data_IF_014294770951
#
_entry.id   IF_014294770951
#
_cell.length_a   1.000
_cell.length_b   1.000
_cell.length_c   1.000
_cell.angle_alpha   90.00
_cell.angle_beta   90.00
_cell.angle_gamma   90.00
#
_symmetry.space_group_name_H-M   'P 1'
#
loop_
_entity.id
_entity.type
_entity.pdbx_description
1 polymer ?
#
# COMPACT_ATOMS: atom_id res chain seq x y z
N UNK A 1 -9.33 12.44 59.74
CA UNK A 1 -8.96 11.86 58.41
C UNK A 1 -9.59 13.34 57.82
N UNK A 2 -9.33 14.33 57.36
CA UNK A 2 -9.92 14.87 56.35
C UNK A 2 -10.31 15.36 55.19
N UNK A 3 -11.45 15.78 55.07
CA UNK A 3 -12.09 15.90 53.33
C UNK A 3 -11.44 16.52 52.94
N UNK A 4 -10.64 15.94 51.80
CA UNK A 4 -10.36 16.79 50.11
C UNK A 4 -11.27 17.82 49.39
N UNK A 5 -11.32 19.06 49.87
CA UNK A 5 -11.91 20.20 48.40
C UNK A 5 -11.80 19.45 47.34
N UNK A 6 -12.60 19.68 46.33
CA UNK A 6 -12.57 20.02 44.91
C UNK A 6 -12.77 21.42 44.71
N UNK A 7 -11.78 21.96 44.14
CA UNK A 7 -11.85 23.37 43.75
C UNK A 7 -12.18 23.00 42.17
N UNK A 8 -13.32 23.97 42.58
CA UNK A 8 -13.76 24.50 40.99
C UNK A 8 -13.03 24.95 39.86
N UNK A 9 -12.82 25.01 38.78
CA UNK A 9 -12.50 26.03 37.89
C UNK A 9 -13.19 26.63 37.18
N UNK A 10 -13.28 28.34 37.10
CA UNK A 10 -14.29 29.54 36.70
C UNK A 10 -14.49 28.79 35.29
N UNK A 11 -15.72 29.14 35.08
CA UNK A 11 -16.24 29.30 33.62
C UNK A 11 -15.53 30.48 32.78
N UNK A 12 -14.85 30.16 31.60
CA UNK A 12 -14.69 31.63 31.06
C UNK A 12 -15.79 32.00 30.14
N UNK A 13 -16.39 33.15 30.32
CA UNK A 13 -17.30 33.93 29.97
C UNK A 13 -16.91 34.40 28.57
N UNK A 14 -17.75 33.93 27.34
CA UNK A 14 -17.70 34.32 26.37
C UNK A 14 -18.53 35.71 26.00
N UNK A 15 -17.82 36.62 25.88
CA UNK A 15 -17.98 37.82 25.00
C UNK A 15 -18.50 37.80 24.23
N UNK A 16 -20.13 37.98 23.84
CA UNK A 16 -20.95 37.85 22.72
C UNK A 16 -20.15 39.59 22.22
N UNK A 17 -19.55 39.53 20.68
CA UNK A 17 -19.68 40.83 19.68
C UNK A 17 -20.54 41.33 19.34
N UNK A 18 -20.99 42.44 19.37
CA UNK A 18 -21.97 43.29 19.32
C UNK A 18 -21.97 43.10 17.50
N UNK A 19 -22.87 42.55 17.11
CA UNK A 19 -23.97 42.61 15.66
C UNK A 19 -23.63 44.11 14.86
N UNK A 20 -22.95 44.31 13.98
CA UNK A 20 -22.98 45.57 13.42
C UNK A 20 -24.17 45.95 12.20
N UNK A 21 -25.46 46.71 12.84
CA UNK A 21 -26.37 47.18 11.89
C UNK A 21 -25.87 47.57 10.44
N UNK A 22 -25.90 46.79 9.71
CA UNK A 22 -25.74 47.16 8.07
C UNK A 22 -26.73 48.36 8.33
N UNK A 23 -26.92 49.47 7.96
CA UNK A 23 -27.30 50.97 7.65
C UNK A 23 -27.86 50.59 5.98
N UNK A 24 -29.53 50.42 6.06
CA UNK A 24 -29.90 50.59 4.39
C UNK A 24 -29.42 51.85 4.25
N UNK A 25 -29.12 52.30 3.27
CA UNK A 25 -29.25 53.63 2.33
C UNK A 25 -30.34 53.43 1.53
N UNK A 26 -31.09 54.43 1.50
CA UNK A 26 -32.07 54.60 0.18
C UNK A 26 -31.76 54.58 -1.07
N UNK A 27 -32.58 54.02 -1.57
CA UNK A 27 -33.03 54.27 -3.06
C UNK A 27 -32.61 55.14 -3.77
N UNK A 28 -31.67 54.65 -4.77
CA UNK A 28 -31.15 55.18 -5.66
C UNK A 28 -31.67 54.60 -7.29
N UNK A 29 -33.04 54.81 -7.31
CA UNK A 29 -33.96 54.74 -8.63
C UNK A 29 -33.04 55.55 -9.97
N UNK A 30 -32.45 54.36 -10.56
CA UNK A 30 -31.75 55.68 -11.73
C UNK A 30 -31.26 54.39 -12.84
N UNK A 31 -32.30 54.22 -13.74
CA UNK A 31 -31.45 53.61 -15.33
C UNK A 31 -30.65 52.17 -15.46
N UNK A 32 -31.31 51.40 -15.14
CA UNK A 32 -31.37 49.65 -15.47
C UNK A 32 -31.48 49.23 -16.84
N UNK A 33 -32.25 50.54 -18.23
CA UNK A 33 -32.73 50.22 -19.20
C UNK A 33 -31.77 50.49 -20.00
N UNK A 34 -30.70 51.30 -20.17
CA UNK A 34 -29.65 51.33 -20.97
C UNK A 34 -28.88 50.20 -21.10
N UNK A 35 -28.40 49.30 -20.27
CA UNK A 35 -27.27 48.49 -20.17
C UNK A 35 -27.74 47.13 -20.94
N UNK A 36 -29.14 46.94 -21.00
CA UNK A 36 -30.00 45.76 -21.30
C UNK A 36 -29.72 45.67 -23.22
N UNK A 37 -29.68 47.17 -23.82
CA UNK A 37 -29.47 46.78 -25.06
C UNK A 37 -27.83 47.01 -25.70
N UNK A 38 -27.18 47.53 -24.93
CA UNK A 38 -25.49 47.22 -25.14
C UNK A 38 -25.42 46.14 -25.12
N UNK A 39 -25.33 44.97 -24.04
CA UNK A 39 -25.01 43.83 -24.29
C UNK A 39 -26.01 42.78 -25.03
N UNK A 40 -26.73 43.35 -25.66
CA UNK A 40 -27.51 42.17 -27.07
C UNK A 40 -26.57 42.81 -28.05
N UNK A 41 -25.82 43.85 -28.53
CA UNK A 41 -25.31 44.22 -29.61
C UNK A 41 -23.99 43.67 -29.84
N UNK A 42 -23.21 43.35 -28.54
CA UNK A 42 -21.65 43.22 -28.25
C UNK A 42 -22.07 42.16 -27.40
N UNK A 43 -21.87 40.72 -27.59
CA UNK A 43 -21.99 39.70 -26.87
C UNK A 43 -20.61 39.48 -26.13
N UNK A 44 -20.23 39.80 -24.64
CA UNK A 44 -18.85 39.61 -24.55
C UNK A 44 -18.51 37.93 -24.64
N UNK A 45 -17.22 37.77 -24.89
CA UNK A 45 -16.98 36.56 -25.16
C UNK A 45 -16.83 35.73 -24.11
N UNK A 46 -17.84 34.25 -24.39
CA UNK A 46 -18.27 33.45 -22.59
C UNK A 46 -16.50 33.01 -22.50
N UNK A 47 -16.01 33.39 -21.42
CA UNK A 47 -14.74 32.69 -21.06
C UNK A 47 -14.91 31.03 -20.94
N UNK A 48 -13.89 30.32 -21.60
CA UNK A 48 -14.28 28.91 -21.70
C UNK A 48 -14.43 28.25 -20.66
N UNK A 49 -15.67 27.47 -20.36
CA UNK A 49 -16.12 26.99 -19.19
C UNK A 49 -14.54 25.89 -18.67
N UNK A 50 -14.88 26.95 -17.64
CA UNK A 50 -13.50 26.08 -16.14
C UNK A 50 -13.84 24.27 -16.03
N UNK A 51 -12.79 24.25 -16.92
CA UNK A 51 -13.11 22.13 -16.93
C UNK A 51 -12.99 22.29 -14.97
N UNK A 52 -13.74 21.47 -14.91
CA UNK A 52 -14.44 21.00 -13.72
C UNK A 52 -13.13 19.63 -12.97
N UNK A 53 -12.30 20.06 -12.36
CA UNK A 53 -11.31 19.16 -12.07
C UNK A 53 -11.87 17.79 -11.42
N UNK A 54 -12.10 16.60 -11.83
CA UNK A 54 -12.41 15.86 -11.66
C UNK A 54 -11.78 15.11 -9.69
N UNK A 55 -12.73 14.59 -9.15
CA UNK A 55 -12.15 14.22 -7.95
C UNK A 55 -11.54 13.41 -7.71
N UNK A 56 -10.42 13.79 -7.25
CA UNK A 56 -9.58 12.69 -7.19
C UNK A 56 -9.38 11.75 -5.89
N UNK A 57 -9.83 10.36 -5.80
CA UNK A 57 -10.14 9.68 -4.98
C UNK A 57 -9.28 9.18 -4.52
N UNK A 58 -8.15 9.00 -4.97
CA UNK A 58 -6.79 8.31 -5.36
C UNK A 58 -6.37 8.85 -3.50
N UNK A 59 -5.81 7.88 -2.54
CA UNK A 59 -5.19 8.48 -1.05
C UNK A 59 -3.82 9.44 -1.26
N UNK A 60 -4.10 10.38 -0.45
CA UNK A 60 -2.83 11.50 -0.80
C UNK A 60 -2.15 10.40 0.37
N UNK A 61 -0.65 11.06 -0.13
CA UNK A 61 0.35 10.45 -0.14
C UNK A 61 0.73 10.12 1.78
N UNK A 62 0.15 11.21 2.31
CA UNK A 62 -0.22 11.15 4.14
C UNK A 62 -0.89 10.07 4.63
N UNK A 63 -2.34 10.23 3.64
CA UNK A 63 -3.12 9.33 4.24
C UNK A 63 -2.88 7.85 3.83
N UNK A 64 -2.60 7.61 2.90
CA UNK A 64 -1.96 6.33 2.13
C UNK A 64 -0.64 5.95 3.78
N UNK A 65 0.31 6.78 3.83
CA UNK A 65 1.56 6.64 4.82
C UNK A 65 0.97 6.37 6.01
N UNK A 66 -0.33 7.25 6.79
CA UNK A 66 -1.30 6.77 8.00
C UNK A 66 -1.70 5.57 7.96
N UNK A 67 -2.19 4.77 7.02
CA UNK A 67 -3.08 3.79 6.70
C UNK A 67 -2.27 2.65 6.96
N UNK A 68 -0.94 3.10 6.18
CA UNK A 68 0.33 1.71 5.78
C UNK A 68 1.52 1.47 6.70
N UNK A 69 1.11 2.07 8.25
CA UNK A 69 2.39 1.90 9.14
C UNK A 69 2.42 0.36 10.19
N UNK A 70 3.42 0.07 9.92
CA UNK A 70 3.72 -1.33 11.12
C UNK A 70 4.52 -1.01 12.35
N UNK A 71 4.21 -0.81 13.83
CA UNK A 71 5.29 -0.54 14.48
C UNK A 71 5.42 0.54 14.51
N UNK A 72 4.83 1.88 13.99
CA UNK A 72 5.19 3.75 13.84
C UNK A 72 5.71 3.66 12.98
N UNK A 73 6.06 2.54 11.78
CA UNK A 73 7.34 2.51 10.79
C UNK A 73 6.32 2.65 9.30
N UNK A 74 6.35 4.22 8.43
CA UNK A 74 5.57 3.73 7.17
C UNK A 74 6.05 2.47 6.73
N UNK A 75 5.80 1.93 6.07
CA UNK A 75 5.66 0.46 4.63
C UNK A 75 5.95 1.24 3.73
N UNK A 76 7.06 0.59 2.69
CA UNK A 76 7.41 0.94 1.15
C UNK A 76 6.34 0.57 0.59
N UNK A 77 5.64 -1.02 0.77
CA UNK A 77 5.08 -1.44 0.03
C UNK A 77 3.54 -1.72 0.49
N UNK A 78 2.44 -1.77 -0.19
CA UNK A 78 1.42 -2.16 -0.12
C UNK A 78 0.98 -3.40 -0.83
N UNK A 79 0.29 -3.99 -0.17
CA UNK A 79 -0.38 -5.36 -0.22
C UNK A 79 -1.44 -5.11 -1.37
N UNK A 80 -1.13 -6.00 -3.24
CA UNK A 80 -2.52 -6.01 -3.74
C UNK A 80 -3.40 -6.74 -3.57
N UNK A 81 -4.77 -6.91 -3.91
CA UNK A 81 -6.15 -6.81 -3.89
C UNK A 81 -5.89 -8.45 -3.92
N UNK A 82 -5.11 -9.41 -4.81
CA UNK A 82 -4.86 -10.59 -5.08
C UNK A 82 -4.30 -11.50 -4.17
N UNK A 83 -3.68 -10.76 -3.16
CA UNK A 83 -2.81 -11.28 -2.38
C UNK A 83 -4.23 -12.71 -1.13
N UNK A 84 -2.96 -13.41 -1.19
CA UNK A 84 -3.56 -15.10 -0.76
C UNK A 84 -2.75 -15.65 0.01
N UNK A 85 -2.92 -16.27 1.05
CA UNK A 85 -2.12 -17.26 1.91
C UNK A 85 -1.72 -18.42 0.89
N UNK A 86 -0.78 -19.17 1.02
CA UNK A 86 -0.03 -19.80 0.61
C UNK A 86 0.21 -21.11 1.37
N UNK A 87 0.28 -22.22 1.13
CA UNK A 87 0.77 -23.66 2.24
C UNK A 87 1.64 -24.16 1.43
N UNK A 88 2.63 -24.84 2.35
CA UNK A 88 3.92 -25.47 1.86
C UNK A 88 4.60 -24.98 1.32
N UNK A 89 4.84 -23.46 1.29
CA UNK A 89 6.53 -23.05 1.06
C UNK A 89 7.13 -23.18 2.39
N UNK A 90 8.70 -23.15 1.68
CA UNK A 90 9.53 -23.22 2.74
C UNK A 90 10.77 -22.24 2.02
N UNK A 91 11.84 -21.94 3.30
CA UNK A 91 12.79 -21.21 2.53
C UNK A 91 14.07 -21.37 3.51
N UNK A 92 14.59 -22.05 3.08
CA UNK A 92 16.13 -22.47 3.69
C UNK A 92 17.24 -21.35 3.40
N UNK A 93 17.69 -21.06 4.33
CA UNK A 93 18.65 -20.07 4.18
C UNK A 93 20.00 -20.85 4.77
N UNK A 94 20.81 -20.88 3.37
CA UNK A 94 22.24 -21.32 3.51
C UNK A 94 23.60 -19.81 3.45
N UNK A 95 24.16 -20.19 4.41
CA UNK A 95 25.30 -19.09 4.86
C UNK A 95 26.77 -20.15 4.25
N UNK A 96 27.76 -19.73 3.33
CA UNK A 96 29.09 -20.89 2.79
C UNK A 96 28.71 -22.23 2.55
N UNK A 97 27.33 -22.35 2.39
CA UNK A 97 27.06 -24.33 1.78
C UNK A 97 26.59 -24.71 2.99
N UNK A 98 25.99 -24.42 4.24
CA UNK A 98 25.74 -25.13 5.26
C UNK A 98 24.45 -24.11 5.23
N UNK A 99 23.62 -25.09 5.85
CA UNK A 99 21.74 -24.85 6.10
C UNK A 99 22.37 -23.86 7.68
N UNK A 100 21.55 -22.87 7.71
CA UNK A 100 21.25 -22.05 9.24
C UNK A 100 20.16 -22.34 9.75
N UNK A 101 19.21 -21.91 8.81
CA UNK A 101 17.77 -21.86 9.27
C UNK A 101 16.77 -22.32 8.28
N UNK A 102 15.25 -22.78 8.18
CA UNK A 102 14.31 -23.07 7.38
C UNK A 102 13.12 -22.33 8.04
N UNK A 103 12.51 -21.34 7.04
CA UNK A 103 11.97 -20.25 7.36
C UNK A 103 10.17 -20.43 6.50
N UNK A 104 9.24 -21.33 7.39
CA UNK A 104 7.88 -21.78 6.37
C UNK A 104 7.17 -20.09 6.24
N UNK A 105 6.66 -20.42 4.95
CA UNK A 105 6.14 -18.89 4.90
C UNK A 105 4.00 -19.38 4.29
N UNK A 106 3.45 -20.20 5.78
CA UNK A 106 2.53 -20.29 5.51
C UNK A 106 1.48 -19.67 6.52
N UNK A 107 2.33 -18.97 7.12
CA UNK A 107 1.37 -17.72 7.89
C UNK A 107 0.74 -16.33 7.14
N UNK A 108 1.22 -15.61 6.51
CA UNK A 108 1.17 -14.67 5.96
C UNK A 108 0.56 -14.41 3.88
N UNK A 109 0.27 -13.69 3.68
CA UNK A 109 -0.13 -13.38 1.84
C UNK A 109 1.55 -12.70 1.85
N UNK A 110 1.88 -12.02 2.57
CA UNK A 110 3.25 -11.62 2.22
C UNK A 110 4.33 -11.19 3.19
N UNK A 111 5.53 -10.74 3.11
CA UNK A 111 6.60 -11.35 3.95
C UNK A 111 7.55 -9.92 3.74
N UNK A 112 8.05 -9.34 4.25
CA UNK A 112 8.72 -8.44 4.57
C UNK A 112 10.40 -8.38 4.84
N UNK A 113 10.96 -8.76 4.08
CA UNK A 113 12.42 -8.71 3.76
C UNK A 113 13.26 -7.66 3.68
N UNK A 114 14.46 -7.34 4.89
CA UNK A 114 14.60 -6.14 5.63
C UNK A 114 15.78 -6.32 6.49
N UNK A 115 16.93 -5.15 6.64
CA UNK A 115 17.51 -5.08 7.98
C UNK A 115 17.14 -4.40 9.20
N UNK A 116 16.23 -3.79 8.85
CA UNK A 116 14.93 -3.49 10.12
C UNK A 116 14.20 -4.53 10.61
N UNK A 117 14.64 -5.24 11.78
CA UNK A 117 13.94 -6.28 12.50
C UNK A 117 12.27 -5.53 13.41
N UNK A 118 12.15 -4.76 13.28
CA UNK A 118 10.84 -3.70 13.98
C UNK A 118 9.94 -4.27 13.10
N UNK A 119 10.04 -3.97 11.54
CA UNK A 119 9.12 -4.40 10.39
C UNK A 119 9.02 -5.61 9.63
N UNK A 120 10.66 -5.98 9.54
CA UNK A 120 10.93 -7.49 8.58
C UNK A 120 10.51 -8.19 9.21
N UNK A 121 9.46 -8.99 8.32
CA UNK A 121 9.32 -10.40 9.17
C UNK A 121 10.11 -11.91 8.59
N UNK A 122 11.22 -11.28 7.66
CA UNK A 122 12.86 -12.08 7.60
C UNK A 122 13.74 -11.42 7.46
N UNK A 123 14.54 -11.04 8.68
CA UNK A 123 15.14 -10.38 9.05
C UNK A 123 16.77 -10.46 8.70
N UNK A 124 17.68 -9.75 7.40
CA UNK A 124 18.72 -10.19 6.76
C UNK A 124 19.76 -8.95 7.10
N UNK A 125 20.55 -9.66 8.42
CA UNK A 125 21.54 -8.79 9.17
C UNK A 125 22.82 -8.00 8.55
N UNK A 126 22.32 -7.74 7.25
CA UNK A 126 23.85 -7.36 6.72
C UNK A 126 23.71 -5.67 6.51
N UNK A 127 24.68 -5.35 6.19
CA UNK A 127 24.50 -3.63 6.36
C UNK A 127 24.59 -3.02 5.06
N UNK A 128 24.82 -3.90 3.82
CA UNK A 128 24.11 -3.67 2.23
C UNK A 128 23.07 -3.91 2.08
N UNK A 129 21.95 -4.46 2.76
CA UNK A 129 21.02 -4.64 3.09
C UNK A 129 19.80 -3.68 3.52
N UNK A 130 19.11 -2.81 2.73
CA UNK A 130 18.21 -1.84 3.03
C UNK A 130 17.12 -2.48 4.07
N UNK A 131 16.44 -1.27 5.03
CA UNK A 131 16.00 -1.17 6.32
C UNK A 131 14.19 -2.28 5.51
N UNK A 132 13.87 -1.60 4.70
CA UNK A 132 13.23 -2.49 4.14
C UNK A 132 13.85 -2.83 2.79
N UNK A 133 14.05 -4.22 2.15
CA UNK A 133 14.54 -4.38 0.89
C UNK A 133 13.74 -4.81 -0.03
N UNK A 134 13.18 -6.02 -0.17
CA UNK A 134 12.22 -6.63 -0.83
C UNK A 134 10.70 -7.12 0.01
N UNK A 135 10.34 -7.65 -0.72
CA UNK A 135 8.48 -8.50 -0.25
C UNK A 135 8.61 -9.41 -0.97
N UNK A 136 8.23 -10.95 -0.62
CA UNK A 136 7.51 -12.35 -1.16
C UNK A 136 6.28 -11.72 -1.08
N UNK A 137 5.47 -12.31 -1.85
CA UNK A 137 4.32 -12.03 -1.88
C UNK A 137 3.46 -13.08 -2.51
N UNK A 138 2.79 -13.67 -2.06
CA UNK A 138 1.99 -14.68 -2.55
C UNK A 138 0.53 -14.14 -2.95
N UNK A 139 0.29 -14.33 -4.83
CA UNK A 139 -0.83 -13.75 -5.40
C UNK A 139 -1.38 -14.96 -6.11
N UNK A 140 -2.66 -14.54 -6.32
CA UNK A 140 -3.81 -15.54 -7.00
C UNK A 140 -4.02 -15.38 -8.25
N UNK A 141 -2.98 -16.27 -9.26
CA UNK A 141 -3.13 -15.59 -10.80
C UNK A 141 -4.15 -16.46 -11.33
N UNK A 142 -5.11 -15.75 -11.93
CA UNK A 142 -6.17 -16.29 -12.91
C UNK A 142 -5.72 -16.83 -13.83
N UNK A 143 -5.48 -18.43 -14.60
CA UNK A 143 -5.56 -18.57 -15.33
C UNK A 143 -6.07 -18.70 -16.37
N UNK A 144 -6.29 -18.30 -17.53
CA UNK A 144 -7.25 -18.49 -18.78
C UNK A 144 -7.17 -19.85 -19.52
N UNK A 145 -8.31 -20.80 -20.12
CA UNK A 145 -8.65 -21.47 -19.95
C UNK A 145 -8.19 -21.21 -21.63
N UNK A 146 -8.10 -22.44 -22.40
CA UNK A 146 -7.62 -22.17 -23.92
C UNK A 146 -8.82 -21.89 -24.64
N UNK A 147 -10.38 -21.59 -23.90
CA UNK A 147 -11.14 -21.19 -24.30
C UNK A 147 -12.13 -19.38 -23.63
N UNK A 148 -11.00 -18.94 -23.24
CA UNK A 148 -10.84 -17.76 -22.76
C UNK A 148 -11.39 -17.37 -21.27
N UNK A 149 -11.86 -17.92 -21.01
CA UNK A 149 -13.14 -18.44 -19.94
C UNK A 149 -11.68 -18.31 -18.26
N UNK A 150 -11.87 -17.61 -17.49
CA UNK A 150 -11.23 -17.26 -16.15
C UNK A 150 -12.04 -18.41 -15.14
N UNK A 151 -10.92 -19.23 -15.05
CA UNK A 151 -11.26 -20.78 -13.82
C UNK A 151 -11.33 -19.64 -12.35
N UNK A 152 -12.67 -19.61 -12.62
CA UNK A 152 -13.07 -18.61 -10.92
C UNK A 152 -13.06 -20.20 -10.04
N UNK A 153 -12.18 -20.40 -8.78
CA UNK A 153 -12.33 -21.28 -8.15
C UNK A 153 -13.65 -21.69 -7.53
N UNK A 154 -14.27 -22.59 -8.07
CA UNK A 154 -15.69 -23.21 -7.94
C UNK A 154 -16.00 -23.25 -6.17
N UNK A 155 -16.85 -22.27 -5.31
CA UNK A 155 -17.31 -22.43 -4.13
C UNK A 155 -17.72 -23.66 -3.80
N UNK A 156 -17.89 -25.03 -4.66
CA UNK A 156 -18.57 -25.97 -4.25
C UNK A 156 -18.22 -27.74 -4.30
N UNK A 157 -16.85 -27.80 -3.87
CA UNK A 157 -16.53 -28.76 -3.68
C UNK A 157 -15.95 -28.86 -1.92
N UNK A 158 -16.63 -29.72 -1.05
CA UNK A 158 -15.96 -30.15 0.12
C UNK A 158 -14.88 -30.75 -0.09
N UNK A 159 -13.77 -30.18 0.44
CA UNK A 159 -11.90 -30.51 1.15
C UNK A 159 -11.26 -31.40 0.11
N UNK A 160 -11.49 -31.74 -1.28
CA UNK A 160 -10.39 -31.90 -2.75
C UNK A 160 -9.61 -30.86 -2.99
N UNK A 161 -8.46 -30.52 -2.74
CA UNK A 161 -7.29 -29.70 -3.46
C UNK A 161 -7.59 -28.95 -4.57
N UNK A 162 -8.62 -27.82 -4.44
CA UNK A 162 -8.64 -26.98 -5.18
C UNK A 162 -7.18 -26.21 -5.12
N UNK A 163 -6.63 -26.59 -6.54
CA UNK A 163 -5.33 -25.86 -6.75
C UNK A 163 -5.14 -24.37 -6.69
N UNK A 164 -4.88 -23.72 -5.57
CA UNK A 164 -5.03 -22.50 -5.55
C UNK A 164 -3.71 -21.70 -6.38
N UNK A 165 -4.61 -21.68 -7.51
CA UNK A 165 -3.24 -20.66 -8.66
C UNK A 165 -2.61 -19.57 -7.71
N UNK A 166 -1.89 -19.69 -6.42
CA UNK A 166 -1.20 -19.06 -5.45
C UNK A 166 0.53 -19.39 -6.09
N UNK A 167 0.71 -18.04 -6.41
CA UNK A 167 2.50 -18.63 -6.61
C UNK A 167 3.05 -17.23 -6.04
N UNK A 168 4.20 -17.61 -5.49
CA UNK A 168 4.78 -16.49 -4.90
C UNK A 168 5.50 -16.08 -5.78
N UNK A 169 5.87 -14.29 -5.51
CA UNK A 169 6.68 -13.52 -6.28
C UNK A 169 7.00 -12.62 -4.89
N UNK A 170 8.24 -12.21 -6.05
CA UNK A 170 9.72 -11.27 -5.35
C UNK A 170 9.56 -9.79 -5.55
N UNK A 171 9.44 -9.15 -5.18
CA UNK A 171 9.16 -7.65 -5.48
C UNK A 171 10.82 -7.04 -4.86
N UNK A 172 11.68 -6.24 -5.74
CA UNK A 172 12.55 -4.83 -4.54
C UNK A 172 11.91 -3.38 -4.57
N UNK A 173 12.26 -3.32 -3.20
CA UNK A 173 11.50 -1.99 -2.93
C UNK A 173 12.29 -0.95 -3.17
N UNK A 174 13.04 -0.85 -4.47
CA UNK A 174 13.82 0.23 -4.83
C UNK A 174 15.20 0.13 -3.21
N UNK A 175 16.25 -0.81 -3.58
CA UNK A 175 16.85 -1.24 -2.20
C UNK A 175 18.23 -0.86 -2.95
N UNK A 176 18.88 -0.32 -2.21
CA UNK A 176 20.75 0.52 -2.33
C UNK A 176 21.23 -0.64 -3.40
N UNK A 177 21.42 -1.88 -3.20
CA UNK A 177 22.75 -3.24 -3.95
C UNK A 177 21.56 -4.09 -4.52
N UNK A 178 20.55 -3.77 -4.51
CA UNK A 178 19.36 -4.72 -5.69
C UNK A 178 19.38 -6.12 -4.59
N UNK A 179 18.27 -6.76 -5.36
CA UNK A 179 17.99 -8.28 -5.17
C UNK A 179 18.24 -8.82 -6.24
N UNK A 180 18.57 -10.16 -5.79
CA UNK A 180 19.07 -11.24 -7.09
C UNK A 180 18.64 -12.32 -7.08
N UNK A 181 18.02 -12.85 -8.31
CA UNK A 181 16.79 -14.29 -8.45
C UNK A 181 18.04 -14.92 -9.34
N UNK A 182 18.46 -16.07 -8.97
CA UNK A 182 19.60 -17.14 -9.65
C UNK A 182 20.58 -16.74 -10.24
N UNK A 183 20.59 -15.41 -9.33
CA UNK A 183 22.38 -14.84 -9.89
C UNK A 183 22.13 -13.59 -10.80
N UNK A 184 21.18 -13.41 -11.42
CA UNK A 184 20.23 -12.31 -12.17
C UNK A 184 19.99 -11.19 -11.04
N UNK A 185 20.25 -9.73 -11.55
CA UNK A 185 19.61 -8.87 -10.61
C UNK A 185 18.17 -8.54 -11.25
N UNK A 186 17.30 -8.58 -10.35
CA UNK A 186 15.90 -8.32 -10.57
C UNK A 186 15.68 -6.57 -11.16
N UNK A 187 14.60 -6.59 -11.65
CA UNK A 187 14.21 -4.76 -11.69
C UNK A 187 13.58 -4.34 -10.22
N UNK A 188 13.97 -3.19 -9.92
CA UNK A 188 12.82 -2.82 -8.67
C UNK A 188 11.28 -2.38 -8.90
N UNK A 189 10.69 -2.27 -8.24
CA UNK A 189 9.36 -1.93 -7.99
C UNK A 189 8.57 -3.38 -9.46
N UNK A 190 9.14 -4.29 -9.39
CA UNK A 190 8.48 -5.25 -10.46
C UNK A 190 8.59 -6.79 -9.91
N UNK A 191 7.06 -7.22 -9.52
CA UNK A 191 7.09 -8.77 -9.70
C UNK A 191 7.77 -9.72 -10.10
N UNK A 192 8.58 -10.29 -9.67
CA UNK A 192 9.24 -11.81 -10.05
C UNK A 192 8.34 -12.61 -9.94
N UNK A 193 8.01 -14.01 -10.37
CA UNK A 193 8.23 -15.12 -10.49
C UNK A 193 8.85 -16.00 -9.33
N UNK A 194 8.58 -16.80 -8.40
CA UNK A 194 9.78 -17.70 -7.60
C UNK A 194 8.63 -19.28 -7.87
N UNK A 195 10.00 -19.78 -8.26
CA UNK A 195 9.91 -21.26 -8.63
C UNK A 195 10.41 -22.38 -7.41
N UNK A 196 10.13 -23.32 -7.25
CA UNK A 196 10.81 -24.12 -6.56
C UNK A 196 12.26 -24.49 -6.98
N UNK A 197 13.27 -24.18 -5.93
CA UNK A 197 14.40 -24.23 -6.14
C UNK A 197 15.06 -23.15 -6.71
N UNK A 198 14.82 -21.99 -6.66
CA UNK A 198 14.75 -20.51 -7.36
C UNK A 198 15.84 -20.31 -5.92
N UNK A 199 16.96 -19.59 -6.10
CA UNK A 199 17.83 -19.17 -5.45
C UNK A 199 18.13 -17.51 -5.26
N UNK A 200 17.90 -17.28 -4.09
CA UNK A 200 17.67 -15.62 -3.92
C UNK A 200 18.75 -15.02 -2.82
N UNK A 201 19.75 -13.85 -3.60
CA UNK A 201 19.95 -12.94 -2.43
C UNK A 201 19.80 -11.63 -2.29
N UNK A 202 20.03 -10.94 -1.32
CA UNK A 202 19.46 -9.64 -1.04
C UNK A 202 20.85 -9.00 -0.41
N UNK A 203 21.32 -7.85 -2.00
CA UNK A 203 22.43 -7.26 -1.23
C UNK A 203 23.53 -7.79 -1.74
N UNK A 204 24.56 -7.34 -1.29
CA UNK A 204 25.87 -7.87 -1.00
C UNK A 204 26.16 -9.13 -0.02
N UNK A 205 24.87 -10.04 0.62
CA UNK A 205 24.88 -10.70 1.85
C UNK A 205 25.64 -12.14 1.25
N UNK A 206 26.55 -12.80 2.17
CA UNK A 206 26.70 -14.07 2.03
C UNK A 206 25.70 -15.25 1.94
N UNK A 207 24.45 -14.97 2.27
CA UNK A 207 23.60 -15.80 2.71
C UNK A 207 22.60 -15.99 1.63
N UNK A 208 22.40 -16.98 0.95
CA UNK A 208 20.96 -17.54 0.08
C UNK A 208 19.92 -18.36 0.62
N UNK A 209 18.80 -17.95 0.28
CA UNK A 209 17.54 -18.17 0.20
C UNK A 209 16.94 -19.04 -1.00
N UNK A 210 16.76 -20.32 -0.71
CA UNK A 210 16.19 -21.56 -1.53
C UNK A 210 14.85 -21.89 -1.29
N UNK A 211 13.88 -21.44 -2.41
CA UNK A 211 13.04 -21.73 -1.65
C UNK A 211 12.34 -22.83 -2.28
N UNK A 212 11.35 -23.79 -1.78
CA UNK A 212 11.11 -25.23 -1.84
C UNK A 212 9.61 -25.18 -1.93
N UNK A 213 8.65 -25.83 -2.52
CA UNK A 213 7.92 -25.95 -2.14
C UNK A 213 7.72 -27.60 -1.77
N UNK A 214 7.01 -27.93 -0.82
CA UNK A 214 6.50 -28.95 0.35
C UNK A 214 5.31 -29.97 -0.98
N UNK A 215 5.28 -30.60 -1.49
CA UNK A 215 4.16 -31.52 -2.28
C UNK A 215 3.58 -32.31 -1.50
N UNK A 216 3.74 -32.48 -0.15
CA UNK A 216 3.29 -33.09 0.76
C UNK A 216 1.49 -32.14 1.26
N UNK A 217 1.85 -31.05 1.01
CA UNK A 217 1.04 -30.37 1.45
C UNK A 217 -0.35 -29.66 0.45
N UNK A 218 -0.11 -30.51 -0.95
CA UNK A 218 -0.96 -29.96 -1.78
C UNK A 218 -2.64 -29.98 -1.55
#
# INVERSE_FOLDING_TARGET
>A
MPRRDRSRSPRRDRSRSPRRRRSRSPDAWGSHQHDVAYDRANPRPKSPPKEKQKPNYGLSGLLAAATNTKHGVVMKYHEPSEARKCKGWRIYVFKNGKEIDVLNLDRQSSYLVGRDRIVADIPVDHTSCSSQHAVIQFRQVNVKNEYGDVDKPIKYFPCYAVETNVRPYIIDLDSTNGTELNGEKIESRRYFEIRTEDMVKFGESTREYIFIKDPSVA
#
